data_IF_900510065649
#
_entry.id   IF_900510065649
#
_cell.length_a   1.000
_cell.length_b   1.000
_cell.length_c   1.000
_cell.angle_alpha   90.00
_cell.angle_beta   90.00
_cell.angle_gamma   90.00
#
_symmetry.space_group_name_H-M   'P 1'
#
loop_
_entity.id
_entity.type
_entity.pdbx_description
1 polymer ?
#
# COMPACT_ATOMS: atom_id res chain seq x y z
N UNK A 1 3.52 -13.70 -7.39
CA UNK A 1 4.23 -13.52 -5.95
C UNK A 1 4.52 -14.74 -5.37
N UNK A 2 5.26 -14.77 -5.03
CA UNK A 2 5.62 -16.36 -3.63
C UNK A 2 5.58 -15.56 -2.52
N UNK A 3 4.79 -16.08 -1.59
CA UNK A 3 4.47 -15.61 -0.43
C UNK A 3 4.35 -16.56 1.04
N UNK A 4 5.37 -17.54 0.72
CA UNK A 4 5.55 -18.80 1.49
C UNK A 4 6.94 -19.50 0.75
N UNK A 5 7.74 -20.08 2.14
CA UNK A 5 8.59 -20.84 1.83
C UNK A 5 8.72 -22.30 0.36
N UNK A 6 7.31 -22.85 1.12
CA UNK A 6 6.66 -24.13 0.21
C UNK A 6 6.70 -24.01 -0.96
N UNK A 7 6.21 -22.58 -1.36
CA UNK A 7 5.38 -22.32 -2.76
C UNK A 7 6.73 -22.33 -3.61
N UNK A 8 7.70 -22.28 -3.91
CA UNK A 8 8.55 -22.35 -4.67
C UNK A 8 8.37 -24.00 -5.61
N UNK A 9 8.44 -24.86 -4.61
CA UNK A 9 8.44 -26.38 -5.11
C UNK A 9 7.06 -26.57 -5.48
N UNK A 10 6.18 -26.03 -5.42
CA UNK A 10 4.52 -26.67 -5.78
C UNK A 10 4.17 -25.67 -7.12
N UNK A 11 4.83 -24.24 -7.03
CA UNK A 11 4.68 -23.63 -8.39
C UNK A 11 5.48 -24.21 -9.44
N UNK A 12 6.92 -25.11 -9.22
CA UNK A 12 7.72 -25.69 -10.01
C UNK A 12 6.98 -27.23 -10.67
N UNK A 13 6.33 -27.54 -9.68
CA UNK A 13 5.56 -28.70 -10.19
C UNK A 13 4.31 -28.46 -11.52
N UNK A 14 3.45 -27.07 -10.52
CA UNK A 14 2.52 -26.88 -11.80
C UNK A 14 3.12 -26.59 -13.33
N UNK A 15 4.04 -25.51 -13.05
CA UNK A 15 4.91 -25.34 -14.26
C UNK A 15 5.54 -26.07 -14.90
N UNK A 16 6.26 -27.08 -14.94
CA UNK A 16 6.34 -28.27 -15.33
C UNK A 16 5.51 -29.10 -15.99
N UNK A 17 4.45 -29.81 -15.24
CA UNK A 17 2.82 -29.97 -15.36
C UNK A 17 2.22 -29.20 -16.66
N UNK A 18 2.50 -27.90 -16.77
CA UNK A 18 1.75 -27.31 -17.69
C UNK A 18 2.73 -27.06 -19.48
N UNK A 19 3.98 -27.08 -18.98
CA UNK A 19 5.16 -27.15 -20.33
C UNK A 19 5.15 -25.86 -20.44
N UNK A 20 5.23 -24.73 -18.81
CA UNK A 20 5.68 -23.44 -18.72
C UNK A 20 6.29 -23.41 -17.92
N UNK A 21 7.36 -22.13 -18.68
CA UNK A 21 7.65 -20.98 -17.26
C UNK A 21 7.28 -19.58 -16.60
N UNK A 22 6.67 -20.17 -15.23
CA UNK A 22 6.60 -19.08 -14.66
C UNK A 22 7.46 -17.99 -14.26
N UNK A 23 7.06 -16.57 -14.50
CA UNK A 23 8.01 -15.53 -13.81
C UNK A 23 7.42 -15.01 -12.32
N UNK A 24 8.21 -15.15 -11.53
CA UNK A 24 8.03 -15.12 -9.81
C UNK A 24 9.14 -14.18 -9.20
N UNK A 25 8.21 -13.41 -8.26
CA UNK A 25 8.72 -12.69 -7.18
C UNK A 25 8.40 -13.40 -6.03
N UNK A 26 9.87 -12.73 -5.14
CA UNK A 26 9.17 -13.28 -3.84
C UNK A 26 8.45 -11.80 -2.69
N UNK A 27 7.55 -12.31 -1.76
CA UNK A 27 7.08 -11.16 -1.31
C UNK A 27 8.50 -11.11 0.40
N UNK A 28 8.37 -10.17 0.27
CA UNK A 28 9.19 -10.11 1.71
C UNK A 28 8.72 -8.85 2.62
N UNK A 29 9.01 -9.74 4.31
CA UNK A 29 8.42 -8.63 5.07
C UNK A 29 9.72 -7.93 5.40
N UNK A 30 9.74 -6.88 5.51
CA UNK A 30 10.59 -5.78 5.52
C UNK A 30 10.86 -5.05 6.83
N UNK A 31 9.87 -5.28 7.92
CA UNK A 31 10.11 -4.91 9.04
C UNK A 31 9.76 -3.46 9.27
N UNK A 32 9.82 -2.94 8.06
CA UNK A 32 8.95 -1.85 8.43
C UNK A 32 7.59 -1.37 8.60
N UNK A 33 7.61 -0.35 9.67
CA UNK A 33 5.89 -0.15 9.91
C UNK A 33 5.67 1.13 9.32
N UNK A 34 4.38 1.02 8.69
CA UNK A 34 3.76 2.53 7.80
C UNK A 34 2.27 1.86 7.80
N UNK A 35 1.44 3.32 7.51
CA UNK A 35 -0.30 3.18 7.70
C UNK A 35 -0.82 3.23 9.35
N UNK A 36 -1.86 4.04 9.36
CA UNK A 36 -2.77 4.41 10.70
C UNK A 36 -3.49 2.89 11.45
N UNK A 37 -3.73 2.23 10.81
CA UNK A 37 -4.83 0.74 11.56
C UNK A 37 -4.23 -0.62 11.32
N UNK A 38 -3.65 -1.14 12.63
CA UNK A 38 -3.64 -2.50 13.02
C UNK A 38 -3.74 -3.51 11.49
N UNK A 39 -4.99 -3.73 11.25
CA UNK A 39 -5.18 -4.42 10.15
C UNK A 39 -4.68 -4.05 8.82
N UNK A 40 -4.52 -3.21 8.21
CA UNK A 40 -3.99 -2.48 6.91
C UNK A 40 -2.51 -2.32 6.92
N UNK A 41 -1.41 -2.59 8.65
CA UNK A 41 0.08 -2.70 8.86
C UNK A 41 0.57 -3.89 8.10
N UNK A 42 1.09 -4.30 7.03
CA UNK A 42 1.22 -5.69 6.85
C UNK A 42 2.40 -6.08 6.14
N UNK A 43 3.43 -5.34 7.03
CA UNK A 43 4.85 -5.43 7.04
C UNK A 43 5.72 -5.71 8.16
N UNK A 44 5.39 -5.95 9.38
CA UNK A 44 6.14 -6.44 10.71
C UNK A 44 5.76 -7.96 10.67
N UNK A 45 6.64 -8.71 11.72
CA UNK A 45 7.03 -9.78 12.08
C UNK A 45 5.58 -10.76 12.44
N UNK A 46 4.42 -10.71 12.57
CA UNK A 46 3.28 -11.11 13.46
C UNK A 46 2.25 -11.03 12.19
N UNK A 47 2.57 -11.24 11.15
CA UNK A 47 1.58 -10.93 9.57
C UNK A 47 1.61 -12.51 8.98
N UNK A 48 0.34 -12.88 8.23
CA UNK A 48 -0.01 -13.63 7.24
C UNK A 48 0.83 -13.33 5.46
N UNK A 49 1.37 -12.39 5.83
CA UNK A 49 2.26 -12.00 4.51
C UNK A 49 3.71 -12.42 4.66
N UNK A 50 3.91 -13.00 3.21
CA UNK A 50 5.72 -12.47 2.98
C UNK A 50 6.30 -13.57 3.74
N UNK A 51 8.06 -13.29 3.52
CA UNK A 51 8.74 -13.96 4.33
C UNK A 51 9.84 -13.16 4.91
N UNK A 52 9.53 -13.29 6.02
CA UNK A 52 10.81 -12.18 7.13
C UNK A 52 12.08 -12.17 6.36
N UNK A 53 12.69 -11.12 6.30
CA UNK A 53 13.60 -10.47 5.84
C UNK A 53 15.59 -11.14 6.96
N UNK A 54 14.74 -10.87 7.80
CA UNK A 54 16.24 -11.11 8.93
C UNK A 54 15.05 -12.41 9.79
N UNK A 55 16.52 -13.26 10.39
CA UNK A 55 16.10 -14.21 11.18
C UNK A 55 15.38 -13.69 12.50
N UNK A 56 14.39 -14.28 13.44
CA UNK A 56 13.95 -14.63 14.44
C UNK A 56 15.19 -13.57 15.33
N UNK A 57 14.53 -12.63 16.19
CA UNK A 57 15.09 -12.01 17.25
C UNK A 57 16.27 -11.00 16.74
N UNK A 58 16.32 -11.05 15.33
CA UNK A 58 17.82 -10.12 14.83
C UNK A 58 17.16 -8.94 15.26
N UNK A 59 18.41 -7.62 15.46
CA UNK A 59 18.44 -6.43 15.04
C UNK A 59 18.03 -5.61 14.09
N UNK A 60 16.80 -5.61 13.91
CA UNK A 60 16.36 -4.69 12.48
C UNK A 60 17.10 -3.13 12.41
N UNK A 61 17.84 -2.50 13.30
CA UNK A 61 18.13 -1.26 13.61
C UNK A 61 19.60 -0.96 12.73
N UNK A 62 20.34 -2.60 12.80
CA UNK A 62 21.43 -2.65 12.21
C UNK A 62 21.53 -2.58 10.59
N UNK A 63 20.26 -2.47 9.87
CA UNK A 63 20.07 -2.44 8.22
C UNK A 63 20.25 -0.92 8.04
N UNK A 64 20.09 0.17 9.13
CA UNK A 64 20.24 1.81 9.01
C UNK A 64 21.34 1.69 8.46
N UNK A 65 22.22 1.08 8.63
CA UNK A 65 23.87 1.66 8.11
C UNK A 65 24.14 1.88 6.61
N UNK A 66 22.43 1.81 6.01
CA UNK A 66 22.72 2.85 4.46
C UNK A 66 22.21 3.74 4.45
N UNK A 67 21.36 4.40 5.57
CA UNK A 67 21.33 5.85 6.04
C UNK A 67 22.62 6.65 6.07
N UNK A 68 23.65 5.73 7.27
CA UNK A 68 24.86 6.39 7.66
C UNK A 68 26.48 6.80 6.36
N UNK A 69 25.86 5.55 5.40
CA UNK A 69 26.77 5.17 4.29
C UNK A 69 26.00 6.49 3.27
N UNK A 70 24.96 6.68 2.85
CA UNK A 70 24.44 7.54 2.01
C UNK A 70 24.73 9.14 2.43
N UNK A 71 24.85 9.47 3.65
CA UNK A 71 25.21 10.89 4.07
C UNK A 71 26.74 11.10 3.78
N UNK A 72 27.65 10.06 3.67
CA UNK A 72 29.14 10.49 3.14
C UNK A 72 28.70 10.67 1.83
N UNK A 73 28.80 11.67 1.49
CA UNK A 73 29.54 12.51 -0.15
C UNK A 73 31.04 12.41 0.23
N UNK A 74 31.38 11.36 -0.84
CA UNK A 74 32.88 11.22 -1.07
C UNK A 74 33.56 12.73 -1.42
N UNK A 75 34.38 13.27 -0.64
CA UNK A 75 35.12 14.41 -0.80
C UNK A 75 35.96 14.25 -1.72
N UNK A 76 35.41 14.71 -3.27
CA UNK A 76 36.78 14.55 -4.19
C UNK A 76 36.11 14.29 -5.42
N UNK A 77 35.04 13.95 -5.82
CA UNK A 77 34.99 13.71 -7.37
C UNK A 77 34.20 14.39 -7.42
N UNK A 78 34.72 15.69 -8.01
CA UNK A 78 34.19 16.29 -9.50
C UNK A 78 34.44 15.39 -10.83
N UNK A 79 34.20 14.24 -10.73
CA UNK A 79 33.71 13.68 -12.07
C UNK A 79 32.71 13.90 -12.80
N UNK A 80 32.98 15.09 -13.33
CA UNK A 80 32.11 15.04 -14.80
C UNK A 80 31.98 13.92 -15.23
N UNK A 81 30.08 13.84 -15.32
CA UNK A 81 29.97 12.47 -16.09
C UNK A 81 29.96 12.77 -17.38
N UNK A 82 31.01 12.08 -18.24
CA UNK A 82 31.32 12.02 -19.48
C UNK A 82 30.13 11.28 -19.95
N UNK A 83 29.74 11.88 -21.16
CA UNK A 83 28.44 11.22 -21.85
C UNK A 83 29.77 10.30 -22.54
N UNK A 84 29.57 8.90 -21.92
CA UNK A 84 30.15 7.65 -22.91
C UNK A 84 29.01 6.82 -23.35
N UNK A 85 29.14 7.29 -24.98
CA UNK A 85 28.25 5.99 -25.68
C UNK A 85 28.77 4.98 -25.20
N UNK A 86 28.67 4.08 -24.33
CA UNK A 86 28.97 2.68 -23.97
C UNK A 86 27.53 2.02 -24.39
N UNK A 87 27.59 0.97 -25.43
CA UNK A 87 26.77 0.16 -25.73
C UNK A 87 26.20 -0.30 -24.43
N UNK A 88 24.60 -0.73 -24.03
CA UNK A 88 24.40 -1.18 -22.60
C UNK A 88 24.75 -2.85 -21.98
N UNK A 89 25.76 -3.24 -23.36
CA UNK A 89 26.26 -4.73 -22.32
C UNK A 89 27.49 -4.57 -21.97
N UNK A 90 28.37 -3.77 -21.97
CA UNK A 90 29.89 -3.38 -22.20
C UNK A 90 30.04 -3.14 -20.27
N UNK A 91 29.28 -2.16 -20.02
CA UNK A 91 29.17 -1.37 -18.83
C UNK A 91 28.74 -2.31 -17.68
N UNK A 92 27.76 -3.38 -18.10
CA UNK A 92 27.23 -4.60 -17.40
C UNK A 92 28.44 -5.14 -17.23
N UNK A 93 28.97 -5.87 -17.96
CA UNK A 93 30.04 -6.84 -18.06
C UNK A 93 32.00 -6.35 -17.60
N UNK A 94 32.18 -5.08 -17.64
CA UNK A 94 33.22 -4.23 -16.45
C UNK A 94 32.66 -3.70 -15.02
N UNK A 95 31.49 -3.86 -14.49
CA UNK A 95 30.55 -3.17 -13.27
C UNK A 95 30.74 -4.66 -12.77
N UNK A 96 30.35 -6.13 -13.35
CA UNK A 96 30.64 -7.47 -13.06
C UNK A 96 32.08 -7.79 -12.51
N UNK A 97 32.98 -7.45 -13.14
CA UNK A 97 34.30 -7.79 -13.10
C UNK A 97 35.11 -6.95 -11.93
N UNK A 98 34.33 -5.49 -11.55
CA UNK A 98 34.63 -5.10 -10.37
C UNK A 98 34.34 -6.02 -9.20
N UNK A 99 32.97 -6.13 -9.15
CA UNK A 99 32.50 -6.50 -8.25
C UNK A 99 32.64 -8.38 -7.69
N UNK A 100 33.36 -8.88 -8.93
CA UNK A 100 33.84 -10.04 -8.46
C UNK A 100 34.70 -10.53 -7.59
N UNK A 101 35.93 -9.21 -7.61
CA UNK A 101 36.98 -8.66 -7.74
C UNK A 101 37.28 -8.84 -5.78
N UNK A 102 36.04 -8.37 -5.26
CA UNK A 102 36.09 -7.99 -3.80
C UNK A 102 34.72 -8.90 -3.03
N UNK A 103 34.75 -10.18 -3.44
CA UNK A 103 33.19 -10.61 -2.32
C UNK A 103 34.38 -10.97 -0.92
N UNK A 104 34.19 -9.77 -0.02
CA UNK A 104 34.31 -10.34 1.45
C UNK A 104 35.88 -11.26 1.90
N UNK A 105 36.94 -10.24 1.33
CA UNK A 105 38.14 -10.08 1.62
C UNK A 105 38.44 -9.55 2.36
N UNK A 106 38.39 -9.50 3.87
CA UNK A 106 38.45 -9.00 5.32
C UNK A 106 40.35 -8.85 5.17
N UNK A 107 40.82 -9.60 4.83
CA UNK A 107 42.53 -9.19 4.85
C UNK A 107 43.36 -8.24 4.59
N UNK A 108 42.54 -7.09 3.78
CA UNK A 108 43.41 -5.68 4.14
C UNK A 108 43.19 -5.01 5.16
N UNK A 109 44.16 -4.35 5.71
CA UNK A 109 44.65 -3.41 6.86
C UNK A 109 43.56 -2.21 6.58
N UNK A 110 42.86 -1.77 5.60
CA UNK A 110 42.23 -0.38 5.39
C UNK A 110 40.51 -0.97 5.45
N UNK A 111 40.40 -2.09 6.12
CA UNK A 111 38.78 -1.82 5.84
C UNK A 111 38.03 -0.82 6.54
N UNK A 112 36.77 0.11 5.86
CA UNK A 112 36.01 1.40 6.68
C UNK A 112 35.77 0.72 8.17
N UNK A 113 34.90 1.38 8.43
CA UNK A 113 33.82 1.33 9.61
C UNK A 113 32.71 0.86 8.79
N UNK A 114 32.55 1.63 7.89
CA UNK A 114 31.07 1.76 7.16
C UNK A 114 30.84 0.14 6.91
N UNK A 115 32.21 -0.06 6.05
CA UNK A 115 32.46 -1.76 4.96
C UNK A 115 31.84 -2.37 6.32
N UNK A 116 32.58 -2.80 7.56
CA UNK A 116 32.41 -3.95 8.74
C UNK A 116 30.79 -3.57 8.85
N UNK A 117 30.30 -2.23 9.10
CA UNK A 117 28.67 -2.44 9.34
C UNK A 117 28.06 -2.81 8.47
N UNK A 118 28.19 -2.29 7.02
CA UNK A 118 27.70 -2.86 5.80
C UNK A 118 27.93 -4.87 5.47
N UNK A 119 28.88 -5.12 5.92
CA UNK A 119 29.49 -6.49 5.78
C UNK A 119 28.24 -7.26 6.90
N UNK A 120 28.30 -6.74 8.06
CA UNK A 120 27.52 -6.96 9.67
C UNK A 120 26.26 -7.28 9.00
N UNK A 121 25.31 -5.95 8.10
CA UNK A 121 23.84 -5.71 7.61
C UNK A 121 23.57 -7.28 6.88
N UNK A 122 24.82 -7.22 6.19
CA UNK A 122 24.72 -8.73 5.07
C UNK A 122 24.67 -9.69 5.07
N UNK A 123 25.41 -10.19 6.65
CA UNK A 123 25.59 -11.52 6.95
C UNK A 123 24.29 -11.57 7.53
N UNK A 124 23.46 -10.54 8.19
CA UNK A 124 22.17 -10.71 9.06
C UNK A 124 20.80 -11.58 8.02
N UNK A 125 20.98 -10.77 6.92
CA UNK A 125 20.13 -10.17 5.46
C UNK A 125 20.27 -12.26 5.29
N UNK A 126 22.10 -12.51 4.84
CA UNK A 126 22.02 -13.90 4.53
C UNK A 126 21.42 -15.04 5.64
N UNK A 127 21.33 -14.66 6.59
CA UNK A 127 20.88 -15.80 7.51
C UNK A 127 19.74 -15.82 7.58
N UNK A 128 19.25 -14.91 6.94
CA UNK A 128 17.45 -14.65 7.00
C UNK A 128 16.80 -15.45 6.08
N UNK A 129 14.97 -16.09 6.73
CA UNK A 129 14.22 -16.62 5.56
C UNK A 129 14.17 -16.30 3.94
N UNK A 130 14.56 -14.92 4.46
CA UNK A 130 13.86 -14.50 2.41
C UNK A 130 14.65 -14.80 1.62
N UNK A 131 16.40 -14.84 2.23
CA UNK A 131 17.66 -15.35 1.29
C UNK A 131 16.99 -16.37 0.72
N UNK A 132 16.96 -17.63 1.86
CA UNK A 132 16.82 -18.61 1.37
C UNK A 132 15.76 -19.26 0.48
N UNK A 133 14.82 -18.71 0.82
CA UNK A 133 13.97 -19.37 -0.46
C UNK A 133 14.02 -18.46 -1.50
N UNK A 134 14.89 -17.15 -1.85
CA UNK A 134 15.55 -16.75 -3.06
C UNK A 134 16.21 -18.07 -3.50
N UNK A 135 17.25 -18.09 -2.91
CA UNK A 135 18.07 -19.73 -3.64
C UNK A 135 17.19 -20.54 -3.56
N UNK A 136 16.18 -21.14 -2.81
CA UNK A 136 15.41 -22.27 -3.54
C UNK A 136 14.61 -22.37 -4.60
N UNK A 137 13.91 -20.68 -4.85
CA UNK A 137 13.24 -19.94 -6.33
C UNK A 137 14.31 -20.49 -7.70
N UNK A 138 15.32 -19.97 -7.07
CA UNK A 138 16.28 -19.86 -8.22
C UNK A 138 17.22 -21.34 -8.65
N UNK A 139 17.00 -22.04 -7.39
CA UNK A 139 17.61 -23.88 -8.08
C UNK A 139 16.12 -24.02 -9.24
N UNK A 140 14.84 -23.20 -9.29
CA UNK A 140 14.24 -24.05 -10.11
C UNK A 140 13.90 -23.15 -11.46
N UNK A 141 15.78 -23.02 -12.15
CA UNK A 141 14.87 -21.85 -12.82
C UNK A 141 15.25 -22.64 -14.69
N UNK A 142 15.08 -23.78 -14.69
CA UNK A 142 14.63 -25.18 -15.44
C UNK A 142 12.80 -24.33 -15.64
N UNK A 143 12.00 -24.08 -14.62
CA UNK A 143 10.83 -23.46 -15.00
C UNK A 143 10.47 -22.73 -14.09
N UNK A 144 11.33 -21.85 -13.57
CA UNK A 144 10.96 -20.21 -12.96
C UNK A 144 12.08 -19.39 -12.89
N UNK A 145 11.15 -18.33 -13.91
CA UNK A 145 12.25 -16.81 -13.83
C UNK A 145 11.93 -16.31 -12.52
N UNK A 146 13.15 -15.79 -11.78
CA UNK A 146 12.79 -15.16 -10.51
C UNK A 146 13.02 -13.55 -11.33
N UNK A 147 12.18 -12.92 -11.24
CA UNK A 147 11.91 -11.53 -11.63
C UNK A 147 12.25 -10.81 -10.66
N UNK A 148 11.88 -10.76 -9.23
CA UNK A 148 12.52 -9.76 -8.31
C UNK A 148 11.98 -10.05 -6.62
N UNK A 149 12.18 -9.49 -6.15
CA UNK A 149 11.38 -9.06 -4.73
C UNK A 149 10.26 -8.26 -4.97
N UNK A 150 9.80 -8.34 -3.96
CA UNK A 150 8.30 -7.49 -3.47
C UNK A 150 8.40 -7.08 -2.31
N UNK A 151 7.48 -5.72 -1.86
CA UNK A 151 7.67 -5.54 -0.37
C UNK A 151 5.94 -5.12 -0.20
N UNK A 152 5.08 -4.58 0.39
CA UNK A 152 4.06 -4.39 0.78
C UNK A 152 3.98 -3.73 2.51
N UNK A 153 4.17 -2.42 2.56
CA UNK A 153 4.48 -1.97 3.47
C UNK A 153 3.32 -1.28 4.45
N UNK A 154 2.29 -1.07 4.26
CA UNK A 154 1.00 -0.69 4.14
C UNK A 154 0.17 -0.16 3.68
N UNK A 155 -0.93 0.78 4.09
CA UNK A 155 -1.67 1.40 3.50
C UNK A 155 -2.02 2.93 3.96
N UNK A 156 -2.51 3.81 2.97
CA UNK A 156 -3.13 5.24 3.24
C UNK A 156 -1.67 5.74 4.12
N UNK A 157 -0.39 5.60 3.53
CA UNK A 157 0.92 6.23 4.10
C UNK A 157 1.40 7.92 2.70
N UNK A 158 1.25 9.05 3.77
CA UNK A 158 1.32 10.06 3.09
C UNK A 158 2.93 10.85 2.80
N UNK A 159 3.72 10.39 2.90
CA UNK A 159 5.18 11.00 2.75
C UNK A 159 5.81 9.46 1.95
N UNK A 160 6.74 9.39 1.79
CA UNK A 160 8.07 8.47 0.73
C UNK A 160 8.92 7.46 2.06
N UNK A 161 8.94 7.91 3.38
CA UNK A 161 10.00 7.34 4.01
C UNK A 161 10.06 6.18 4.48
N UNK A 162 8.70 5.70 4.73
CA UNK A 162 8.82 4.57 5.05
C UNK A 162 8.73 3.70 3.95
N UNK A 163 8.54 4.03 2.62
CA UNK A 163 8.93 3.44 1.58
C UNK A 163 10.16 3.15 0.68
N UNK A 164 10.98 4.65 1.16
CA UNK A 164 12.62 4.63 1.18
C UNK A 164 12.97 3.77 2.39
N UNK A 165 12.63 3.34 3.47
CA UNK A 165 13.45 2.38 4.55
C UNK A 165 13.06 1.31 3.29
N UNK A 166 12.06 0.59 3.30
CA UNK A 166 11.70 -0.52 2.73
C UNK A 166 12.18 -0.57 1.48
N UNK A 167 12.84 0.32 0.33
CA UNK A 167 13.96 0.18 -0.34
C UNK A 167 15.45 -0.51 0.11
N UNK A 168 15.42 0.63 0.79
CA UNK A 168 17.03 0.36 1.24
C UNK A 168 16.96 -0.91 1.64
N UNK A 169 16.17 -1.00 2.34
CA UNK A 169 15.98 -2.92 2.70
C UNK A 169 16.44 -4.09 1.70
N UNK A 170 15.14 -3.78 0.50
CA UNK A 170 15.26 -4.80 -0.42
C UNK A 170 16.34 -4.55 -1.80
N UNK A 171 17.22 -3.27 -1.46
CA UNK A 171 18.32 -3.09 -2.48
C UNK A 171 19.53 -4.00 -1.60
N UNK A 172 19.20 -4.27 0.15
CA UNK A 172 20.43 -4.53 0.62
C UNK A 172 20.05 -6.04 0.48
N UNK A 173 18.66 -6.70 0.21
CA UNK A 173 18.66 -8.14 0.12
C UNK A 173 19.07 -8.71 -1.31
N UNK A 174 19.12 -7.45 -2.18
CA UNK A 174 19.76 -7.45 -3.83
C UNK A 174 20.93 -7.61 -3.61
N UNK A 175 21.43 -6.96 -2.98
CA UNK A 175 23.36 -7.12 -3.12
C UNK A 175 23.78 -8.32 -2.40
N UNK A 176 22.98 -8.75 -1.07
CA UNK A 176 23.37 -9.94 -0.25
C UNK A 176 23.08 -11.13 -1.50
N UNK A 177 21.83 -11.53 -2.05
CA UNK A 177 21.59 -12.37 -2.44
C UNK A 177 22.22 -12.24 -4.18
N UNK A 178 22.90 -11.27 -4.63
CA UNK A 178 24.40 -10.99 -5.83
C UNK A 178 25.44 -11.73 -5.05
N UNK A 179 26.36 -11.51 -3.65
CA UNK A 179 27.23 -11.83 -2.96
C UNK A 179 27.25 -12.85 -3.02
N UNK A 180 26.31 -13.76 -2.92
CA UNK A 180 26.00 -15.27 -2.47
C UNK A 180 25.54 -15.85 -3.30
N UNK A 181 24.99 -15.89 -4.55
CA UNK A 181 24.71 -16.52 -5.50
C UNK A 181 24.71 -15.97 -7.19
N UNK A 182 25.54 -14.95 -7.26
CA UNK A 182 26.25 -14.20 -8.54
C UNK A 182 25.05 -13.74 -9.61
N UNK A 183 23.62 -13.71 -8.57
CA UNK A 183 22.30 -13.11 -9.80
C UNK A 183 22.05 -11.96 -8.94
N UNK A 184 21.95 -10.68 -10.34
CA UNK A 184 21.13 -9.85 -10.01
C UNK A 184 19.72 -9.95 -10.15
N UNK A 185 18.99 -9.20 -9.03
CA UNK A 185 17.41 -9.60 -9.12
C UNK A 185 17.25 -8.19 -10.05
N UNK A 186 16.40 -8.23 -11.10
CA UNK A 186 15.69 -7.39 -11.80
C UNK A 186 15.12 -5.91 -11.61
N UNK A 187 14.02 -6.79 -10.71
CA UNK A 187 13.22 -6.06 -10.39
C UNK A 187 12.58 -5.41 -8.91
N UNK A 188 12.12 -4.32 -8.33
CA UNK A 188 12.08 -4.23 -7.06
C UNK A 188 10.60 -3.87 -6.90
N UNK A 189 9.90 -4.30 -6.59
CA UNK A 189 8.41 -4.08 -6.57
C UNK A 189 8.04 -3.53 -4.69
N UNK A 190 7.57 -2.17 -4.75
CA UNK A 190 7.39 -1.41 -3.57
C UNK A 190 6.35 -1.79 -2.85
N UNK A 191 5.53 -2.44 -3.64
CA UNK A 191 3.95 -2.36 -3.25
C UNK A 191 2.87 -1.06 -3.84
N UNK A 192 1.50 -0.99 -3.13
CA UNK A 192 0.75 0.24 -2.76
C UNK A 192 0.98 0.85 -1.49
N UNK A 193 -0.58 1.07 -1.32
CA UNK A 193 -0.34 1.96 0.22
C UNK A 193 -0.81 3.76 -0.11
N UNK A 194 -0.13 4.50 -1.10
CA UNK A 194 -0.36 5.61 -1.54
C UNK A 194 -2.13 6.44 -0.76
N UNK A 195 -1.45 7.45 -0.12
CA UNK A 195 -2.68 8.17 0.37
C UNK A 195 -3.66 8.58 -0.26
N UNK A 196 -4.59 8.88 -0.58
CA UNK A 196 -5.27 9.77 -0.75
C UNK A 196 -6.54 10.46 0.33
N UNK A 197 -6.64 11.63 0.10
CA UNK A 197 -7.64 12.94 1.25
C UNK A 197 -9.24 12.08 1.27
N UNK A 198 -10.05 11.87 2.38
CA UNK A 198 -11.19 11.27 2.56
C UNK A 198 -12.09 12.45 2.64
N UNK A 199 -11.39 13.44 3.80
CA UNK A 199 -11.76 14.54 4.15
C UNK A 199 -11.39 15.76 3.37
N UNK A 200 -12.42 16.86 3.62
CA UNK A 200 -11.49 18.06 3.72
C UNK A 200 -10.29 18.77 4.11
N UNK A 201 -10.33 18.48 5.01
CA UNK A 201 -9.12 18.36 5.93
C UNK A 201 -7.68 17.01 5.68
N UNK A 202 -7.83 16.26 5.35
CA UNK A 202 -6.47 15.78 4.68
C UNK A 202 -5.96 15.90 3.45
N UNK A 203 -4.81 15.87 3.18
CA UNK A 203 -3.73 15.71 2.34
C UNK A 203 -3.73 14.28 1.25
N UNK A 204 -3.85 14.53 0.33
CA UNK A 204 -3.20 13.74 -0.75
C UNK A 204 -1.63 13.12 -0.67
N UNK A 205 -0.92 12.49 -0.80
CA UNK A 205 0.25 12.04 -0.82
C UNK A 205 0.69 12.82 -2.52
N UNK A 206 1.62 14.26 -1.96
CA UNK A 206 2.35 14.86 -3.62
C UNK A 206 3.08 13.56 -4.30
N UNK A 207 2.59 12.76 -5.21
CA UNK A 207 3.51 11.81 -5.64
C UNK A 207 4.26 12.19 -6.41
N UNK A 208 4.54 13.59 -6.88
CA UNK A 208 5.54 13.69 -7.81
C UNK A 208 6.94 14.44 -7.04
N UNK A 209 6.58 15.04 -5.80
CA UNK A 209 7.60 15.43 -5.23
C UNK A 209 8.10 13.78 -4.01
N UNK A 210 7.25 13.03 -3.77
CA UNK A 210 7.16 12.10 -3.05
C UNK A 210 8.23 10.51 -3.33
N UNK A 211 7.40 10.53 -4.98
CA UNK A 211 8.29 9.82 -5.97
C UNK A 211 9.48 10.05 -6.84
N UNK A 212 9.96 11.15 -6.74
CA UNK A 212 11.35 12.44 -6.60
C UNK A 212 12.52 12.09 -5.43
N UNK A 213 12.03 11.86 -4.35
CA UNK A 213 12.52 11.57 -3.25
C UNK A 213 13.15 10.21 -3.02
N UNK A 214 11.91 9.75 -3.49
CA UNK A 214 12.40 7.75 -3.51
C UNK A 214 13.07 7.06 -4.90
N UNK A 215 13.24 8.01 -5.46
CA UNK A 215 14.19 7.84 -6.85
C UNK A 215 15.33 8.36 -7.01
N UNK A 216 15.85 9.36 -6.25
CA UNK A 216 16.92 9.90 -5.56
C UNK A 216 17.44 8.61 -4.50
N UNK A 217 16.95 8.43 -3.35
CA UNK A 217 17.58 7.42 -2.32
C UNK A 217 18.04 6.31 -3.17
N UNK A 218 16.65 5.63 -3.63
CA UNK A 218 16.87 4.01 -4.64
C UNK A 218 18.41 4.74 -5.20
N UNK A 219 18.70 5.60 -6.18
CA UNK A 219 19.54 5.74 -6.78
C UNK A 219 20.95 5.59 -5.98
N UNK A 220 20.88 6.28 -5.02
CA UNK A 220 21.78 6.88 -3.52
C UNK A 220 21.82 4.90 -3.18
N UNK A 221 21.77 4.56 -2.63
CA UNK A 221 21.68 3.43 -2.30
C UNK A 221 21.86 2.18 -3.24
N UNK A 222 21.62 2.28 -4.17
CA UNK A 222 22.62 1.66 -5.56
C UNK A 222 23.59 1.79 -5.90
N UNK A 223 24.17 3.03 -5.46
CA UNK A 223 25.41 3.65 -5.98
C UNK A 223 26.50 3.25 -4.65
N UNK A 224 26.02 3.43 -3.38
CA UNK A 224 26.54 2.85 -2.60
C UNK A 224 27.00 1.55 -2.29
N UNK A 225 26.09 0.94 -2.85
CA UNK A 225 26.00 -0.83 -2.78
C UNK A 225 26.78 -1.29 -3.97
N UNK A 226 27.80 -0.83 -4.90
CA UNK A 226 28.03 -1.04 -6.06
C UNK A 226 27.16 -1.89 -6.94
N UNK A 227 25.62 -1.55 -6.97
CA UNK A 227 24.72 -2.37 -7.94
C UNK A 227 23.90 -1.28 -9.00
N UNK A 228 24.11 -2.43 -10.36
CA UNK A 228 23.28 -1.47 -11.28
C UNK A 228 21.41 -0.98 -10.53
N UNK A 229 20.91 -0.06 -10.55
CA UNK A 229 19.39 0.40 -10.58
C UNK A 229 18.59 -1.09 -11.09
N UNK A 230 17.72 -0.97 -10.08
CA UNK A 230 16.34 -2.43 -10.56
C UNK A 230 15.28 -1.22 -11.32
N UNK A 231 14.61 -2.42 -11.66
CA UNK A 231 13.02 -1.58 -12.14
C UNK A 231 12.56 -1.79 -10.67
N UNK A 232 12.24 -0.25 -10.53
CA UNK A 232 11.11 0.20 -9.52
C UNK A 232 9.37 -0.60 -9.81
N UNK A 233 8.77 -1.00 -9.31
CA UNK A 233 7.84 -1.38 -9.74
C UNK A 233 6.68 -1.18 -8.82
N UNK A 234 5.27 -0.51 -8.88
CA UNK A 234 4.35 -0.24 -7.76
C UNK A 234 2.70 -0.25 -7.93
N UNK A 235 2.33 -0.53 -6.88
CA UNK A 235 0.86 -0.84 -6.84
C UNK A 235 -0.46 -0.01 -6.55
N UNK A 236 -0.41 1.42 -6.61
CA UNK A 236 -1.05 2.27 -6.26
C UNK A 236 -2.64 2.53 -6.15
N UNK A 237 -3.37 0.82 -5.96
CA UNK A 237 -4.83 0.98 -6.34
C UNK A 237 -5.73 1.85 -5.41
N UNK A 238 -5.25 2.24 -4.70
CA UNK A 238 -5.96 3.39 -3.75
C UNK A 238 -6.25 4.61 -4.34
N UNK A 239 -5.01 5.16 -4.55
CA UNK A 239 -4.75 6.86 -5.27
C UNK A 239 -4.70 6.30 -6.44
N UNK A 240 -5.30 5.65 -7.58
CA UNK A 240 -5.75 5.53 -8.93
C UNK A 240 -7.35 5.52 -8.91
N UNK A 241 -7.88 4.38 -8.05
CA UNK A 241 -9.36 4.79 -8.34
C UNK A 241 -10.28 5.39 -6.75
N UNK A 242 -9.75 5.20 -5.90
CA UNK A 242 -10.27 6.15 -4.72
C UNK A 242 -11.27 7.24 -5.42
N UNK A 243 -10.72 8.36 -5.96
CA UNK A 243 -11.20 10.09 -6.05
C UNK A 243 -12.25 9.60 -7.28
N UNK A 244 -12.03 8.74 -8.26
CA UNK A 244 -12.80 8.43 -9.20
C UNK A 244 -14.26 8.05 -8.96
N UNK A 245 -14.22 7.55 -7.46
CA UNK A 245 -15.97 6.87 -7.01
C UNK A 245 -16.29 8.02 -5.94
N UNK A 246 -18.08 8.35 -6.16
CA UNK A 246 -18.57 8.72 -5.23
C UNK A 246 -19.90 8.08 -5.11
N UNK A 247 -20.62 7.67 -4.12
CA UNK A 247 -21.50 7.26 -3.63
C UNK A 247 -22.81 8.15 -3.08
N UNK A 248 -23.68 7.85 -4.26
CA UNK A 248 -24.91 8.55 -3.72
C UNK A 248 -26.13 8.07 -2.60
N UNK A 249 -26.31 8.62 -1.73
CA UNK A 249 -27.47 8.46 -0.79
C UNK A 249 -28.41 9.56 -0.59
N UNK A 250 -29.78 8.54 -0.38
CA UNK A 250 -31.00 9.47 -0.27
C UNK A 250 -31.53 9.75 1.44
N UNK A 251 -31.28 10.62 1.67
CA UNK A 251 -31.72 11.17 3.21
C UNK A 251 -32.77 10.78 3.11
N UNK A 252 -33.04 10.00 4.26
CA UNK A 252 -34.54 9.62 4.98
C UNK A 252 -35.10 10.64 6.45
N UNK A 253 -34.78 10.09 7.36
CA UNK A 253 -34.94 10.98 8.52
C UNK A 253 -34.13 11.50 8.97
N UNK A 254 -33.76 12.84 9.22
CA UNK A 254 -33.10 14.58 9.95
C UNK A 254 -33.71 14.54 11.51
N UNK A 255 -32.67 14.03 12.40
CA UNK A 255 -33.28 13.72 13.84
C UNK A 255 -32.27 14.88 14.64
N UNK A 256 -32.37 15.54 15.25
CA UNK A 256 -31.79 16.27 16.27
C UNK A 256 -31.42 15.61 17.52
N UNK A 257 -30.60 15.69 18.39
CA UNK A 257 -30.29 15.38 19.95
C UNK A 257 -29.51 15.89 20.25
N UNK A 258 -30.18 16.23 21.28
CA UNK A 258 -29.38 17.32 22.60
C UNK A 258 -28.61 16.12 23.32
N UNK A 259 -27.22 16.69 23.45
CA UNK A 259 -26.12 15.98 24.22
C UNK A 259 -25.76 16.57 25.16
N UNK A 260 -25.62 15.68 26.14
CA UNK A 260 -24.88 15.91 27.44
C UNK A 260 -24.04 17.11 27.77
N UNK A 261 -23.45 18.04 28.09
CA UNK A 261 -22.86 19.07 28.36
C UNK A 261 -20.76 18.36 28.43
N UNK A 262 -20.62 17.42 28.62
CA UNK A 262 -19.24 16.79 28.51
C UNK A 262 -19.30 16.39 26.59
N UNK A 263 -19.80 16.64 25.92
CA UNK A 263 -19.98 15.96 24.40
C UNK A 263 -19.23 16.94 23.63
N UNK A 264 -17.77 16.72 22.58
CA UNK A 264 -17.34 17.27 21.80
C UNK A 264 -17.24 17.06 20.81
N UNK A 265 -16.92 17.71 19.71
CA UNK A 265 -16.46 17.59 18.32
C UNK A 265 -15.17 17.02 18.23
N UNK A 266 -14.91 16.42 16.79
CA UNK A 266 -13.30 16.24 16.35
C UNK A 266 -12.22 17.27 16.96
N UNK A 267 -12.60 18.46 16.85
CA UNK A 267 -11.66 20.09 17.23
C UNK A 267 -11.79 19.76 18.28
N UNK A 268 -12.27 19.06 19.41
CA UNK A 268 -12.65 19.53 20.96
C UNK A 268 -13.04 20.04 21.19
N UNK A 269 -14.07 20.49 20.41
CA UNK A 269 -14.91 22.12 20.74
C UNK A 269 -16.40 21.25 21.25
N UNK A 270 -17.09 22.25 22.77
CA UNK A 270 -18.32 21.00 23.24
C UNK A 270 -19.17 21.77 22.38
N UNK A 271 -19.72 20.67 22.35
CA UNK A 271 -20.97 20.28 21.65
C UNK A 271 -22.54 20.09 22.30
N UNK A 272 -23.59 20.91 22.19
CA UNK A 272 -24.82 20.68 22.89
C UNK A 272 -25.44 19.88 21.72
N UNK A 273 -25.63 20.00 20.57
CA UNK A 273 -26.87 19.33 19.94
C UNK A 273 -25.90 18.52 18.58
N UNK A 274 -26.44 17.32 18.18
CA UNK A 274 -25.95 16.36 16.92
C UNK A 274 -27.35 16.60 15.96
N UNK A 275 -27.02 16.74 14.68
CA UNK A 275 -28.22 15.71 14.11
C UNK A 275 -27.56 14.95 13.20
N UNK A 276 -28.61 13.60 13.53
CA UNK A 276 -28.22 12.16 13.02
C UNK A 276 -29.11 12.24 11.39
N UNK A 277 -28.32 12.06 10.56
CA UNK A 277 -29.06 12.09 9.52
C UNK A 277 -28.84 10.81 8.44
N UNK A 278 -29.69 10.13 8.64
CA UNK A 278 -30.55 8.87 8.18
C UNK A 278 -30.35 8.65 6.70
N UNK A 279 -29.64 7.48 6.02
CA UNK A 279 -30.03 7.29 4.55
C UNK A 279 -30.45 5.86 4.29
N UNK A 280 -30.76 6.02 2.94
CA UNK A 280 -30.98 4.58 2.53
C UNK A 280 -29.61 3.39 1.68
N UNK A 281 -28.27 3.29 2.93
CA UNK A 281 -27.26 2.95 2.62
C UNK A 281 -26.96 2.00 4.02
N UNK A 282 -25.54 1.98 3.81
CA UNK A 282 -25.17 1.84 5.15
C UNK A 282 -23.82 0.87 4.97
N UNK A 283 -23.39 0.37 6.26
CA UNK A 283 -22.12 -0.65 6.54
C UNK A 283 -22.65 -1.86 5.31
N UNK A 284 -23.29 -2.28 5.13
CA UNK A 284 -23.38 -3.13 4.11
C UNK A 284 -22.51 -2.65 1.94
N UNK A 285 -22.44 -1.75 2.21
CA UNK A 285 -22.48 -0.72 0.99
C UNK A 285 -20.79 -0.17 1.25
N UNK A 286 -20.56 0.65 1.85
CA UNK A 286 -19.62 1.29 2.83
C UNK A 286 -19.35 0.46 4.82
N UNK A 287 -18.34 -0.31 5.03
CA UNK A 287 -18.08 -1.04 5.46
C UNK A 287 -17.03 0.08 6.62
N UNK A 288 -16.43 0.62 5.81
CA UNK A 288 -15.03 1.15 5.88
C UNK A 288 -14.98 1.43 6.76
N UNK A 289 -15.75 2.59 7.47
CA UNK A 289 -15.85 3.33 8.45
C UNK A 289 -16.10 2.39 10.52
N UNK A 290 -16.89 1.58 9.76
CA UNK A 290 -17.36 0.48 10.81
C UNK A 290 -15.93 -0.59 10.80
N UNK A 291 -15.41 -1.22 10.11
CA UNK A 291 -13.92 -1.54 10.21
C UNK A 291 -12.85 -1.26 10.25
N UNK A 292 -12.16 0.06 9.99
CA UNK A 292 -11.16 0.68 10.44
C UNK A 292 -11.47 2.04 10.65
N UNK A 293 -12.27 2.57 10.97
CA UNK A 293 -12.16 3.36 11.31
C UNK A 293 -12.28 4.78 11.05
N UNK A 294 -12.34 4.09 9.62
CA UNK A 294 -12.29 5.59 8.16
C UNK A 294 -13.35 6.63 8.40
N UNK A 295 -12.43 7.46 8.36
CA UNK A 295 -13.51 8.94 8.03
C UNK A 295 -13.66 9.44 6.49
N UNK A 296 -14.85 10.46 6.38
CA UNK A 296 -15.35 10.40 4.59
C UNK A 296 -15.59 11.76 5.16
N UNK A 297 -16.57 13.06 4.60
CA UNK A 297 -16.80 13.61 4.20
C UNK A 297 -18.85 13.50 3.08
N UNK A 298 -19.83 14.33 3.60
CA UNK A 298 -20.67 14.40 2.30
C UNK A 298 -21.01 15.83 2.60
N UNK A 299 -21.69 15.76 0.92
CA UNK A 299 -22.25 17.16 0.59
C UNK A 299 -23.54 16.91 0.36
N UNK A 300 -24.57 17.69 0.02
CA UNK A 300 -25.96 17.99 -0.60
C UNK A 300 -25.40 17.76 -2.13
N UNK A 301 -25.67 17.19 -3.27
CA UNK A 301 -25.40 16.88 -4.58
C UNK A 301 -26.98 17.22 -5.45
N UNK A 302 -28.14 17.38 -4.99
CA UNK A 302 -29.00 17.64 -6.16
C UNK A 302 -29.81 18.91 -5.62
N UNK A 303 -29.38 20.04 -4.73
CA UNK A 303 -29.55 21.25 -4.67
C UNK A 303 -28.69 22.14 -3.69
N UNK A 304 -28.46 23.48 -3.86
CA UNK A 304 -27.64 24.11 -3.02
C UNK A 304 -28.30 23.99 -1.69
N UNK A 305 -27.43 24.44 -0.50
CA UNK A 305 -27.74 24.45 0.53
C UNK A 305 -27.97 25.66 1.38
N UNK A 306 -28.36 26.13 2.21
CA UNK A 306 -28.27 27.47 3.47
C UNK A 306 -26.77 27.52 3.43
N UNK A 307 -26.41 28.68 3.35
CA UNK A 307 -25.09 28.80 4.68
C UNK A 307 -24.70 28.62 5.52
N UNK A 308 -25.57 29.01 6.44
CA UNK A 308 -25.74 28.21 7.87
C UNK A 308 -25.58 26.36 7.71
N UNK A 309 -24.59 25.95 8.79
CA UNK A 309 -24.02 24.47 8.64
C UNK A 309 -24.82 23.90 10.28
N UNK A 310 -25.30 22.72 10.56
CA UNK A 310 -24.94 22.17 11.89
C UNK A 310 -24.00 20.95 11.74
N UNK A 311 -23.51 20.49 12.50
CA UNK A 311 -22.57 19.45 13.20
C UNK A 311 -23.56 17.93 13.20
N UNK A 312 -23.62 17.57 11.75
CA UNK A 312 -24.42 15.56 11.41
C UNK A 312 -23.49 14.78 11.73
N UNK A 313 -24.01 13.56 11.72
CA UNK A 313 -23.50 12.28 11.66
C UNK A 313 -24.41 11.22 10.63
N UNK A 314 -23.87 11.39 9.47
CA UNK A 314 -24.57 10.05 8.42
C UNK A 314 -24.48 8.35 9.04
N UNK A 315 -25.45 8.47 9.00
CA UNK A 315 -25.97 6.89 9.61
C UNK A 315 -26.38 5.73 8.62
N UNK A 316 -26.81 4.85 8.62
CA UNK A 316 -27.16 3.90 7.33
C UNK A 316 -28.76 3.15 8.35
N UNK A 317 -29.15 2.27 7.49
CA UNK A 317 -30.01 1.80 8.07
C UNK A 317 -30.29 0.58 8.19
N UNK A 318 -29.03 0.23 8.95
CA UNK A 318 -29.25 -1.17 9.93
C UNK A 318 -29.44 -1.09 11.43
N UNK A 319 -29.62 -2.08 12.11
CA UNK A 319 -30.04 -2.08 13.52
C UNK A 319 -28.41 -1.85 13.99
N UNK A 320 -27.52 -1.28 13.59
CA UNK A 320 -26.23 -1.03 14.42
C UNK A 320 -26.04 0.26 14.56
N UNK A 321 -25.83 0.67 16.11
CA UNK A 321 -24.97 1.64 16.82
C UNK A 321 -23.84 2.20 16.01
N UNK A 322 -22.97 1.20 15.21
CA UNK A 322 -22.03 1.21 14.31
C UNK A 322 -22.33 1.32 12.93
N UNK A 323 -23.54 1.28 12.61
CA UNK A 323 -23.76 1.86 11.24
C UNK A 323 -23.70 3.27 10.88
N UNK A 324 -22.38 3.74 11.23
CA UNK A 324 -22.40 4.87 10.48
C UNK A 324 -21.13 5.40 9.07
N UNK A 325 -21.58 5.90 8.10
CA UNK A 325 -21.33 6.64 6.88
C UNK A 325 -20.35 7.52 7.07
N UNK A 326 -21.08 8.79 8.19
CA UNK A 326 -19.91 9.70 8.57
C UNK A 326 -20.13 10.17 9.81
N UNK A 327 -18.76 9.86 10.26
CA UNK A 327 -18.82 10.01 11.75
C UNK A 327 -19.11 11.93 12.13
N UNK A 328 -18.83 12.69 11.66
CA UNK A 328 -18.62 14.06 11.61
C UNK A 328 -18.19 15.00 10.82
N UNK A 329 -19.61 15.84 10.27
CA UNK A 329 -19.47 16.50 9.26
C UNK A 329 -20.65 17.81 9.20
N UNK A 330 -20.42 18.91 8.76
CA UNK A 330 -21.31 19.66 8.69
C UNK A 330 -21.44 19.94 7.43
N UNK A 331 -23.14 19.97 7.87
CA UNK A 331 -24.31 19.61 6.39
C UNK A 331 -24.52 21.23 6.91
N UNK A 332 -25.71 21.83 5.36
CA UNK A 332 -26.37 23.09 5.93
C UNK A 332 -27.45 22.99 6.76
N UNK A 333 -27.79 23.43 7.09
CA UNK A 333 -29.17 23.84 8.37
C UNK A 333 -30.53 23.21 7.63
N UNK A 334 -30.31 23.45 6.34
CA UNK A 334 -31.66 23.45 5.87
C UNK A 334 -31.89 21.70 5.13
N UNK A 335 -31.03 20.76 5.55
CA UNK A 335 -31.28 19.49 5.26
C UNK A 335 -32.10 18.96 5.69
N UNK A 336 -32.33 17.94 4.24
CA UNK A 336 -34.09 17.66 5.11
C UNK A 336 -34.43 16.07 3.76
N UNK A 337 -35.59 15.42 4.85
CA UNK A 337 -35.81 13.86 3.38
C UNK A 337 -35.90 14.32 1.87
N UNK A 338 -35.29 13.56 1.39
CA UNK A 338 -35.41 13.96 0.02
C UNK A 338 -34.09 13.88 -0.58
N UNK A 339 -33.64 14.61 0.32
CA UNK A 339 -32.44 15.44 -0.22
C UNK A 339 -31.12 14.00 -0.28
N UNK A 340 -30.19 14.44 -1.46
CA UNK A 340 -29.22 13.37 -2.25
C UNK A 340 -27.95 13.68 -1.37
N UNK A 341 -27.35 13.23 -0.81
CA UNK A 341 -26.02 13.32 -0.07
C UNK A 341 -24.94 12.39 -1.21
N UNK A 342 -23.74 12.77 -1.30
CA UNK A 342 -22.45 12.28 -2.17
C UNK A 342 -21.72 12.51 -0.71
N UNK A 343 -21.25 11.38 -0.75
CA UNK A 343 -19.75 10.64 -0.26
C UNK A 343 -18.93 10.59 -1.30
N UNK A 344 -17.68 11.02 -1.46
CA UNK A 344 -16.68 11.13 -2.15
C UNK A 344 -15.33 10.02 -1.83
N UNK A 345 -14.75 9.85 -2.91
CA UNK A 345 -13.46 9.03 -2.36
C UNK A 345 -13.84 7.35 -2.06
N UNK A 346 -14.96 6.47 -2.85
CA UNK A 346 -15.34 5.69 -2.66
C UNK A 346 -15.28 4.60 -3.63
N UNK A 347 -14.39 4.98 -4.86
CA UNK A 347 -13.88 4.21 -5.82
C UNK A 347 -12.97 3.05 -5.73
N UNK A 348 -12.24 3.41 -4.54
CA UNK A 348 -11.63 2.00 -3.74
C UNK A 348 -12.06 1.42 -2.65
N UNK A 349 -12.54 -0.08 -2.33
CA UNK A 349 -12.53 -0.81 -1.30
C UNK A 349 -14.25 -0.41 -1.28
N UNK A 350 -15.16 0.61 -2.02
CA UNK A 350 -16.09 0.22 -1.56
C UNK A 350 -17.24 -0.67 -2.06
N UNK A 351 -17.36 -0.69 -3.30
CA UNK A 351 -18.35 -1.78 -4.32
C UNK A 351 -17.34 -3.09 -3.82
N UNK A 352 -15.88 -3.56 -3.90
CA UNK A 352 -15.91 -4.77 -3.35
C UNK A 352 -15.58 -5.55 -2.30
N UNK A 353 -16.10 -4.23 -1.16
CA UNK A 353 -16.33 -4.68 0.18
C UNK A 353 -17.72 -4.94 0.48
N UNK A 354 -18.78 -4.47 -0.44
CA UNK A 354 -19.81 -4.58 -0.05
C UNK A 354 -20.38 -6.06 -0.17
N UNK A 355 -21.72 -5.98 0.81
CA UNK A 355 -21.90 -7.32 1.24
C UNK A 355 -23.63 -7.47 1.88
N UNK A 356 -24.62 -8.69 1.51
CA UNK A 356 -25.30 -8.47 1.77
C UNK A 356 -25.67 -8.71 3.16
N UNK A 357 -25.57 -7.90 4.12
CA UNK A 357 -25.36 -8.26 5.36
C UNK A 357 -27.17 -7.52 5.41
N UNK A 358 -27.60 -8.17 6.75
CA UNK A 358 -29.07 -7.91 6.85
C UNK A 358 -30.13 -8.35 5.35
N UNK A 359 -29.65 -8.78 4.73
CA UNK A 359 -30.46 -8.68 2.87
C UNK A 359 -30.13 -7.78 2.60
N UNK A 360 -29.53 -7.09 2.90
CA UNK A 360 -29.65 -5.36 1.78
C UNK A 360 -29.14 -5.94 0.65
N UNK A 361 -29.64 -4.78 -0.52
CA UNK A 361 -29.00 -5.48 -2.03
C UNK A 361 -28.18 -4.49 -1.88
N UNK A 362 -26.76 -5.01 -2.78
CA UNK A 362 -25.64 -4.06 -3.20
C UNK A 362 -25.82 -2.99 -4.55
N UNK A 363 -25.71 -1.71 -4.10
CA UNK A 363 -26.32 -0.53 -4.99
C UNK A 363 -25.28 -0.85 -6.49
N UNK A 364 -26.04 -0.58 -7.62
CA UNK A 364 -25.40 -0.19 -9.15
C UNK A 364 -24.54 0.44 -8.79
N UNK A 365 -23.38 0.34 -9.94
CA UNK A 365 -22.14 0.67 -9.94
C UNK A 365 -22.28 1.98 -11.82
N UNK A 366 -22.21 2.89 -11.83
CA UNK A 366 -22.61 3.89 -12.93
C UNK A 366 -21.14 4.52 -13.56
N UNK A 367 -21.32 4.67 -14.28
CA UNK A 367 -20.23 5.20 -15.28
C UNK A 367 -20.65 6.69 -15.77
N UNK A 368 -20.04 7.42 -15.15
CA UNK A 368 -20.85 9.13 -15.60
C UNK A 368 -19.26 9.83 -15.95
N UNK A 369 -19.47 10.33 -17.35
CA UNK A 369 -18.89 11.19 -18.38
C UNK A 369 -19.64 12.45 -18.38
N UNK A 370 -18.95 13.72 -18.56
CA UNK A 370 -19.42 14.82 -18.99
C UNK A 370 -20.67 14.53 -20.29
N UNK A 371 -20.27 14.17 -21.26
CA UNK A 371 -21.87 13.28 -22.32
C UNK A 371 -22.18 12.14 -22.23
N UNK A 372 -21.62 11.04 -21.39
CA UNK A 372 -22.53 9.85 -20.85
C UNK A 372 -22.58 9.53 -19.54
N UNK A 373 -23.75 8.61 -19.67
CA UNK A 373 -23.82 8.22 -17.84
C UNK A 373 -24.35 6.52 -18.46
N UNK A 374 -23.74 5.33 -18.12
CA UNK A 374 -23.95 3.78 -18.21
C UNK A 374 -23.75 3.33 -17.34
N UNK A 375 -24.73 2.09 -16.82
CA UNK A 375 -24.61 0.97 -15.99
C UNK A 375 -23.36 0.01 -16.33
N UNK A 376 -22.39 0.35 -15.25
CA UNK A 376 -21.62 -0.80 -15.83
C UNK A 376 -21.76 -2.08 -14.60
N UNK A 377 -22.30 -1.90 -13.33
CA UNK A 377 -22.97 -3.08 -12.67
C UNK A 377 -24.38 -2.60 -11.97
N UNK A 378 -25.42 -3.78 -12.61
CA UNK A 378 -26.80 -3.24 -12.24
C UNK A 378 -26.84 -3.45 -10.85
N UNK A 379 -27.72 -2.68 -10.04
CA UNK A 379 -28.59 -3.12 -8.89
C UNK A 379 -28.85 -4.65 -8.90
N UNK A 380 -28.50 -5.25 -7.73
CA UNK A 380 -28.73 -6.54 -7.30
C UNK A 380 -30.00 -5.98 -6.99
N UNK A 381 -31.27 -7.40 -7.24
CA UNK A 381 -32.52 -8.13 -7.05
C UNK A 381 -32.84 -8.90 -6.03
N UNK A 382 -33.87 -8.89 -5.36
CA UNK A 382 -34.47 -9.73 -4.36
C UNK A 382 -34.03 -11.15 -5.15
N UNK A 383 -34.45 -11.57 -6.18
CA UNK A 383 -34.33 -12.49 -6.93
C UNK A 383 -33.18 -13.14 -7.54
N UNK A 384 -32.22 -12.11 -7.32
CA UNK A 384 -30.62 -12.45 -7.38
C UNK A 384 -29.87 -13.03 -5.97
N UNK A 385 -30.32 -12.50 -4.61
CA UNK A 385 -30.38 -13.28 -2.98
C UNK A 385 -31.27 -14.42 -3.14
N UNK A 386 -32.45 -14.95 -3.52
CA UNK A 386 -33.25 -15.91 -3.60
C UNK A 386 -32.41 -17.04 -4.84
N UNK A 387 -31.84 -16.91 -5.61
CA UNK A 387 -31.06 -17.61 -6.38
C UNK A 387 -30.33 -18.57 -5.59
N UNK A 388 -29.94 -18.10 -4.40
CA UNK A 388 -29.06 -19.40 -3.55
C UNK A 388 -29.54 -20.06 -3.15
N UNK A 389 -30.66 -19.71 -2.66
CA UNK A 389 -31.86 -20.74 -1.78
C UNK A 389 -31.60 -22.20 -3.17
N UNK A 390 -31.27 -23.32 -2.40
CA UNK A 390 -31.30 -24.85 -3.13
C UNK A 390 -33.09 -25.00 -2.83
N UNK A 391 -34.34 -25.37 -3.67
CA UNK A 391 -35.42 -26.09 -2.93
C UNK A 391 -35.10 -27.41 -3.72
N UNK A 392 -35.60 -28.23 -2.47
CA UNK A 392 -35.40 -29.67 -2.33
C UNK A 392 -36.85 -30.03 -3.42
#
# INVERSE_FOLDING_TARGET
VVDEPNEPARIAEIAKRLGKRARVMLRVTSGIHAGGHEFVSTAHEDQKFGVALLPVGADASKLNVLDDLADVTPAGSNARLGESEATPGESAERQLQYDIKYPYDMSHEKVSEGDRKLAGAMTMVADGPALAVLKEIYRHQDVLELVGVHSHIGSNIHDADAFIQAAKRMMLLRKTFYATDAYTLPEVDLGGGYSVAYTDGEDSMDLDTELARLADAVTTVNRVLGMPAPVISFEPGRWTVAPTGVTLYRVGTVKPVQLAGTAKDKAGNPVTERVYVSVDGGMSDNIRPALYGSDYTARIANREGSSETKLCRVVGMHCESGDIIVNEVRLPADIQRGDVLAVPVTGAYGRTMASNYNQALIPAVVAVSEQDAHVMIRRQTVDDLLDWDVSE
#
